data_IF_979071292634
#
_entry.id   IF_979071292634
#
_cell.length_a   1.000
_cell.length_b   1.000
_cell.length_c   1.000
_cell.angle_alpha   90.00
_cell.angle_beta   90.00
_cell.angle_gamma   90.00
#
_symmetry.space_group_name_H-M   'P 1'
#
loop_
_entity.id
_entity.type
_entity.pdbx_description
1 polymer ?
#
# COMPACT_ATOMS: atom_id res chain seq x y z
N UNK A 1 -13.64 -13.12 17.92
CA UNK A 1 -12.34 -13.05 16.60
C UNK A 1 -12.39 -12.04 15.92
N UNK A 2 -11.72 -11.03 15.92
CA UNK A 2 -11.92 -10.17 14.97
C UNK A 2 -11.13 -10.28 13.78
N UNK A 3 -11.88 -10.21 12.35
CA UNK A 3 -11.41 -10.40 10.89
C UNK A 3 -10.13 -10.03 10.90
N UNK A 4 -9.02 -10.42 10.60
CA UNK A 4 -7.60 -9.69 10.24
C UNK A 4 -7.98 -9.63 9.16
N UNK A 5 -7.89 -7.84 8.80
CA UNK A 5 -7.79 -7.26 7.41
C UNK A 5 -6.53 -7.71 6.52
N UNK A 6 -7.17 -8.56 5.62
CA UNK A 6 -6.20 -9.30 5.07
C UNK A 6 -5.42 -8.23 3.79
N UNK A 7 -6.61 -6.96 3.44
CA UNK A 7 -6.17 -6.21 2.48
C UNK A 7 -7.13 -5.12 2.68
N UNK A 8 -6.53 -3.79 2.58
CA UNK A 8 -7.11 -2.19 2.28
C UNK A 8 -7.10 -1.79 1.43
N UNK A 9 -8.06 -0.95 1.30
CA UNK A 9 -7.97 -0.08 -0.35
C UNK A 9 -8.37 1.23 0.11
N UNK A 10 -7.60 2.27 -0.37
CA UNK A 10 -8.07 3.88 -0.01
C UNK A 10 -7.35 4.45 -0.79
N UNK A 11 -8.48 5.88 -1.51
CA UNK A 11 -8.02 6.92 -2.43
C UNK A 11 -7.31 8.01 -1.16
N UNK A 12 -6.28 8.50 -1.74
CA UNK A 12 -5.57 9.60 -1.98
C UNK A 12 -5.15 10.43 -2.63
N UNK A 13 -5.67 11.56 -2.86
CA UNK A 13 -5.37 13.00 -3.09
C UNK A 13 -5.25 12.24 -5.17
N UNK A 14 -5.97 11.94 -5.12
CA UNK A 14 -6.91 11.15 -6.68
C UNK A 14 -5.75 9.71 -7.09
N UNK A 15 -4.91 9.14 -6.49
CA UNK A 15 -4.21 8.04 -6.45
C UNK A 15 -5.08 7.02 -5.59
N UNK A 16 -5.02 5.99 -6.17
CA UNK A 16 -5.61 4.57 -5.50
C UNK A 16 -4.43 4.01 -4.57
N UNK A 17 -4.41 3.51 -3.42
CA UNK A 17 -3.76 2.82 -2.63
C UNK A 17 -4.37 2.00 -2.34
N UNK A 18 -3.20 0.18 -2.58
CA UNK A 18 -3.52 -1.02 -2.36
C UNK A 18 -2.61 -1.66 -1.45
N UNK A 19 -2.96 -1.98 -0.08
CA UNK A 19 -1.88 -2.56 0.52
C UNK A 19 -2.63 -3.83 1.17
N UNK A 20 -2.02 -5.37 0.93
CA UNK A 20 -2.50 -6.08 1.69
C UNK A 20 -1.17 -6.70 2.54
N UNK A 21 -1.45 -8.00 3.70
CA UNK A 21 -0.50 -8.84 3.95
C UNK A 21 0.07 -9.92 2.89
N UNK A 22 1.50 -9.57 3.09
CA UNK A 22 2.69 -10.36 2.13
C UNK A 22 2.19 -11.86 1.55
N UNK A 23 2.04 -12.19 0.29
CA UNK A 23 1.51 -13.82 0.52
C UNK A 23 2.67 -14.46 0.52
N UNK A 24 3.78 -13.87 0.41
CA UNK A 24 4.65 -14.93 0.46
C UNK A 24 4.78 -15.85 2.00
N UNK A 25 4.92 -16.74 2.20
CA UNK A 25 4.80 -17.70 3.59
C UNK A 25 6.49 -17.62 4.73
N UNK A 26 7.25 -16.92 3.78
CA UNK A 26 8.65 -17.15 4.28
C UNK A 26 9.06 -15.34 4.24
N UNK A 27 8.30 -14.72 4.09
CA UNK A 27 8.27 -13.68 4.08
C UNK A 27 7.46 -12.82 5.34
N UNK A 28 7.27 -11.90 6.38
CA UNK A 28 6.37 -11.41 6.44
C UNK A 28 6.03 -9.74 5.84
N UNK A 29 5.18 -8.92 6.52
CA UNK A 29 4.98 -7.42 5.84
C UNK A 29 3.91 -7.41 4.80
N UNK A 30 4.09 -6.42 4.46
CA UNK A 30 2.75 -5.74 3.79
C UNK A 30 3.21 -4.89 2.17
N UNK A 31 2.67 -5.61 1.29
CA UNK A 31 2.94 -5.45 -0.01
C UNK A 31 1.73 -4.24 0.22
N UNK A 32 2.94 -2.65 -0.74
CA UNK A 32 1.94 -1.80 -0.88
C UNK A 32 1.81 -1.36 -2.57
N UNK A 33 0.71 -1.08 -3.18
CA UNK A 33 0.83 -0.18 -4.33
C UNK A 33 0.10 0.63 -5.05
N UNK A 34 0.61 1.33 -5.38
CA UNK A 34 0.08 3.07 -5.77
C UNK A 34 -0.41 2.70 -7.27
N UNK A 35 -1.70 3.51 -7.60
CA UNK A 35 -1.82 3.18 -8.88
C UNK A 35 -2.35 4.93 -9.10
N UNK A 36 -2.89 5.05 -10.25
CA UNK A 36 -3.57 6.05 -10.74
C UNK A 36 -4.32 5.99 -12.37
N UNK A 37 -5.78 6.03 -12.81
CA UNK A 37 -6.63 5.56 -13.64
C UNK A 37 -6.16 3.89 -13.89
N UNK A 38 -5.21 3.41 -15.03
CA UNK A 38 -5.02 1.99 -14.93
C UNK A 38 -4.01 1.82 -14.81
N UNK A 39 -2.61 2.51 -14.47
CA UNK A 39 -1.38 2.49 -14.38
C UNK A 39 -0.90 1.84 -13.24
N UNK A 40 -0.09 0.84 -12.33
CA UNK A 40 0.75 1.12 -11.12
C UNK A 40 1.83 1.77 -11.60
N UNK A 41 1.80 2.99 -10.76
CA UNK A 41 2.98 3.90 -10.36
C UNK A 41 4.44 3.98 -9.64
N UNK A 42 4.08 3.24 -8.48
CA UNK A 42 5.12 2.72 -7.49
C UNK A 42 4.17 1.36 -6.35
N UNK A 43 4.85 0.33 -6.05
CA UNK A 43 4.69 -0.78 -5.29
C UNK A 43 6.21 -0.79 -4.20
N UNK A 44 5.71 -1.43 -3.39
CA UNK A 44 6.88 -1.89 -2.33
C UNK A 44 6.43 -3.07 -1.12
N UNK A 45 7.18 -3.36 -0.38
CA UNK A 45 7.07 -4.37 0.70
C UNK A 45 7.68 -3.26 2.30
N UNK A 46 6.90 -3.87 3.08
CA UNK A 46 6.64 -3.00 4.25
C UNK A 46 6.95 -3.60 5.55
N UNK A 47 7.43 -3.63 6.18
CA UNK A 47 7.60 -4.77 7.45
C UNK A 47 6.28 -4.16 8.58
N UNK A 48 5.28 -3.50 8.28
CA UNK A 48 4.19 -3.40 8.97
C UNK A 48 2.77 -2.45 8.36
N UNK A 49 1.79 -2.56 8.56
CA UNK A 49 0.14 -1.94 7.58
C UNK A 49 0.76 -0.59 7.79
N UNK A 50 1.22 -0.05 9.12
CA UNK A 50 0.97 1.26 8.92
C UNK A 50 2.50 2.32 8.36
N UNK A 51 3.89 1.50 7.93
CA UNK A 51 4.43 1.76 7.42
C UNK A 51 4.41 1.41 5.76
N UNK A 52 3.47 0.59 5.09
CA UNK A 52 2.89 0.46 3.58
C UNK A 52 2.11 1.61 3.83
N UNK A 53 1.20 2.00 4.52
CA UNK A 53 0.40 3.41 4.32
C UNK A 53 1.08 5.00 4.69
N UNK A 54 2.09 4.88 5.11
CA UNK A 54 3.36 6.20 5.62
C UNK A 54 3.70 6.01 4.05
N UNK A 55 4.64 4.62 3.40
CA UNK A 55 5.19 4.79 2.37
C UNK A 55 4.63 5.33 1.02
N UNK A 56 3.38 4.86 0.78
CA UNK A 56 2.27 5.34 -0.25
C UNK A 56 1.94 6.48 -0.29
N UNK A 57 1.84 7.09 0.73
CA UNK A 57 1.36 8.76 1.01
C UNK A 57 2.45 9.53 0.93
N UNK A 58 3.30 8.59 1.64
CA UNK A 58 4.62 10.19 1.14
C UNK A 58 5.47 10.32 -0.40
N UNK A 59 5.09 9.00 -0.97
CA UNK A 59 5.30 8.81 -2.42
C UNK A 59 4.89 9.92 -3.15
N UNK A 60 2.89 9.67 -3.02
CA UNK A 60 2.42 10.51 -3.59
C UNK A 60 2.03 11.96 -3.16
N UNK A 61 2.98 12.38 -1.81
CA UNK A 61 3.00 13.95 -1.49
C UNK A 61 4.02 14.05 -2.41
N UNK A 62 5.12 13.54 -2.58
CA UNK A 62 6.27 13.83 -3.26
C UNK A 62 5.84 14.25 -4.96
N UNK A 63 4.94 13.46 -5.53
CA UNK A 63 4.40 13.58 -6.28
C UNK A 63 3.70 15.23 -7.34
N UNK A 64 3.22 15.53 -5.81
CA UNK A 64 2.50 17.00 -5.62
C UNK A 64 2.97 18.38 -5.60
N UNK A 65 4.08 17.98 -5.06
CA UNK A 65 5.30 18.88 -4.75
C UNK A 65 6.12 19.67 -6.11
#
# INVERSE_FOLDING_TARGET
MLARMKSHEESYRGYSIFIEENPDQYREGYLYCISVSSAIIEDGLEFDFECAVKAARTFIDQQSG
#
